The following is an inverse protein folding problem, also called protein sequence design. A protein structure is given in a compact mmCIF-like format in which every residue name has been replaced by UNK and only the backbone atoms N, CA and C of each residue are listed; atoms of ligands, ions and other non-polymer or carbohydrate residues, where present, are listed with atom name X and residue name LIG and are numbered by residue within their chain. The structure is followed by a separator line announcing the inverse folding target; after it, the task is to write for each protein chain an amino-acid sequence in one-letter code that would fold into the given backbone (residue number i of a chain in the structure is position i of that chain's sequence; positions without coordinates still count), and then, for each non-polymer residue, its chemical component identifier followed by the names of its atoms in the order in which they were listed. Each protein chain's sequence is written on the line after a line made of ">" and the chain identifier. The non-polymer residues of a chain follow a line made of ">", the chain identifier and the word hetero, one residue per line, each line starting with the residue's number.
data_IF_253789890256
#
_entry.id   IF_253789890256
#
_cell.length_a   1.000
_cell.length_b   1.000
_cell.length_c   1.000
_cell.angle_alpha   90.00
_cell.angle_beta   90.00
_cell.angle_gamma   90.00
#
_symmetry.space_group_name_H-M   'P 1'
#
loop_
_entity.id
_entity.type
_entity.pdbx_description
1 polymer ?
#
# COMPACT_ATOMS: atom_id res chain seq x y z
N UNK A 1 -26.82 8.97 -26.94
CA UNK A 1 -26.80 8.80 -25.96
C UNK A 1 -25.85 7.42 -25.20
N UNK A 2 -25.16 7.44 -24.16
CA UNK A 2 -24.29 6.45 -24.02
C UNK A 2 -22.58 6.79 -24.74
N UNK A 3 -22.23 7.52 -24.22
CA UNK A 3 -20.32 7.32 -24.52
C UNK A 3 -20.04 8.23 -23.17
N UNK A 4 -19.91 6.90 -21.87
CA UNK A 4 -19.61 7.62 -20.32
C UNK A 4 -18.78 6.52 -19.67
N UNK A 5 -18.66 4.76 -20.17
CA UNK A 5 -17.78 4.04 -19.48
C UNK A 5 -17.15 3.41 -19.92
N UNK A 6 -16.38 4.24 -20.74
CA UNK A 6 -14.74 3.25 -21.17
C UNK A 6 -13.69 4.40 -20.34
N UNK A 7 -13.79 5.08 -19.68
CA UNK A 7 -12.35 6.02 -18.88
C UNK A 7 -12.44 5.63 -17.65
N UNK A 8 -12.90 4.82 -17.02
CA UNK A 8 -13.12 4.53 -15.45
C UNK A 8 -11.87 3.33 -15.27
N UNK A 9 -11.74 2.41 -16.66
CA UNK A 9 -10.47 1.61 -16.36
C UNK A 9 -9.35 1.97 -16.38
N UNK A 10 -8.92 3.24 -17.01
CA UNK A 10 -7.48 3.95 -16.52
C UNK A 10 -7.31 4.41 -15.74
N UNK A 11 -8.29 4.91 -15.28
CA UNK A 11 -8.08 5.25 -13.82
C UNK A 11 -7.24 4.55 -11.98
N UNK A 12 -7.34 3.10 -12.49
CA UNK A 12 -6.78 2.00 -11.53
C UNK A 12 -5.53 1.79 -11.55
N UNK A 13 -5.01 2.68 -12.14
CA UNK A 13 -3.40 2.79 -12.19
C UNK A 13 -2.14 3.97 -12.28
N UNK A 14 -3.10 4.98 -11.51
CA UNK A 14 -2.32 6.06 -11.41
C UNK A 14 -1.60 6.37 -10.01
N UNK A 15 -1.36 5.45 -9.29
CA UNK A 15 -0.22 5.44 -7.96
C UNK A 15 1.32 4.82 -8.35
N UNK A 16 1.31 4.90 -9.57
CA UNK A 16 3.16 4.86 -10.27
C UNK A 16 3.75 5.92 -10.81
N UNK A 17 3.49 6.95 -10.62
CA UNK A 17 3.79 8.03 -11.41
C UNK A 17 4.32 9.07 -11.02
N UNK A 18 4.72 8.70 -9.66
CA UNK A 18 5.60 9.45 -8.84
C UNK A 18 6.39 8.82 -8.09
N UNK A 19 6.88 7.38 -8.33
CA UNK A 19 7.76 6.14 -8.10
C UNK A 19 8.73 6.67 -8.50
N UNK A 20 10.15 7.27 -7.87
CA UNK A 20 11.45 7.24 -8.03
C UNK A 20 12.02 5.84 -8.14
N UNK A 21 12.03 5.65 -9.22
CA UNK A 21 12.13 3.83 -9.84
C UNK A 21 12.29 4.21 -11.81
N UNK A 22 12.96 3.79 -12.14
CA UNK A 22 13.63 3.59 -13.55
C UNK A 22 12.59 2.52 -14.50
N UNK A 23 11.46 2.61 -14.07
CA UNK A 23 10.29 1.69 -15.01
C UNK A 23 10.41 2.60 -16.26
N UNK A 24 11.41 2.16 -16.96
CA UNK A 24 11.04 2.57 -18.77
C UNK A 24 9.55 2.28 -19.09
N UNK A 25 8.77 3.35 -18.99
CA UNK A 25 7.64 3.26 -19.17
C UNK A 25 7.77 2.63 -20.83
N UNK A 26 8.25 2.63 -21.85
CA UNK A 26 8.37 1.60 -22.88
C UNK A 26 8.42 -0.05 -22.78
N UNK A 27 8.81 -0.72 -21.60
CA UNK A 27 8.97 -2.13 -20.71
C UNK A 27 7.24 -2.16 -20.11
N UNK A 28 6.79 -1.14 -19.98
CA UNK A 28 5.42 -1.52 -19.91
C UNK A 28 4.45 -1.27 -21.03
N UNK A 29 4.71 -0.32 -21.78
CA UNK A 29 4.45 -0.79 -23.22
C UNK A 29 4.32 -1.97 -24.08
N UNK A 30 5.44 -2.36 -23.68
CA UNK A 30 6.05 -4.26 -24.68
C UNK A 30 6.33 -5.34 -24.03
N UNK A 31 5.98 -5.92 -23.14
CA UNK A 31 6.40 -7.02 -22.35
C UNK A 31 7.61 -8.00 -23.15
N UNK A 32 8.65 -8.15 -22.29
CA UNK A 32 9.55 -8.84 -22.98
C UNK A 32 9.25 -10.10 -23.10
N UNK A 33 9.60 -10.64 -24.40
CA UNK A 33 9.32 -11.90 -24.38
C UNK A 33 9.92 -13.23 -24.14
N UNK A 34 9.23 -13.82 -22.74
CA UNK A 34 10.20 -14.79 -21.91
C UNK A 34 9.28 -16.36 -22.17
N UNK A 35 9.50 -16.71 -21.61
CA UNK A 35 8.39 -18.68 -21.03
C UNK A 35 7.74 -18.06 -20.13
N UNK A 36 6.35 -18.81 -20.03
CA UNK A 36 5.43 -18.43 -19.35
C UNK A 36 5.59 -18.66 -17.49
N UNK A 37 5.17 -17.92 -17.04
CA UNK A 37 5.13 -18.03 -15.89
C UNK A 37 3.79 -17.94 -15.21
N UNK A 38 3.29 -17.02 -14.27
CA UNK A 38 2.15 -17.14 -14.03
C UNK A 38 0.97 -16.54 -14.61
N UNK A 39 1.79 -15.36 -15.89
CA UNK A 39 1.49 -14.86 -16.70
C UNK A 39 1.86 -15.57 -17.80
N UNK A 40 0.48 -16.07 -18.76
CA UNK A 40 1.17 -16.59 -20.17
C UNK A 40 1.63 -15.33 -21.57
N UNK A 41 2.24 -16.03 -22.43
CA UNK A 41 2.71 -14.44 -23.31
C UNK A 41 1.38 -13.57 -23.75
N UNK A 42 0.05 -14.33 -24.15
CA UNK A 42 -1.32 -13.61 -24.54
C UNK A 42 -1.71 -12.99 -22.96
N UNK A 43 -1.40 -13.31 -21.92
CA UNK A 43 -1.98 -12.50 -20.58
C UNK A 43 -1.59 -11.58 -20.25
N UNK A 44 -0.17 -11.24 -20.73
CA UNK A 44 1.25 -9.81 -21.32
C UNK A 44 0.50 -9.14 -22.38
N UNK A 45 0.50 -9.96 -23.33
CA UNK A 45 -0.16 -8.92 -24.78
C UNK A 45 -1.58 -8.19 -24.41
N UNK A 46 -2.62 -8.77 -23.33
CA UNK A 46 -3.53 -8.47 -22.77
C UNK A 46 -3.38 -7.18 -21.87
N UNK A 47 -2.39 -7.23 -20.86
CA UNK A 47 -2.56 -6.02 -19.91
C UNK A 47 -1.41 -5.36 -20.12
N UNK A 48 -0.87 -5.45 -21.33
CA UNK A 48 -0.12 -4.30 -22.06
C UNK A 48 -0.84 -3.43 -22.87
N UNK A 49 -1.60 -3.89 -23.57
CA UNK A 49 -2.77 -3.22 -24.34
C UNK A 49 -2.90 -3.45 -25.95
N UNK A 50 -1.51 -4.45 -26.37
CA UNK A 50 -1.12 -4.88 -27.34
C UNK A 50 -2.72 -6.19 -27.91
N UNK A 51 -3.37 -6.60 -27.11
CA UNK A 51 -4.66 -7.51 -27.55
C UNK A 51 -6.09 -7.06 -27.25
N UNK A 52 -6.42 -6.87 -28.09
CA UNK A 52 -8.37 -6.29 -27.83
C UNK A 52 -9.15 -7.36 -28.09
N UNK A 53 -9.82 -7.95 -27.50
CA UNK A 53 -11.15 -8.52 -27.89
C UNK A 53 -12.07 -8.23 -28.28
N UNK A 54 -12.34 -8.58 -29.81
CA UNK A 54 -14.07 -8.13 -29.87
C UNK A 54 -15.09 -8.24 -29.77
N UNK A 55 -15.02 -9.18 -28.77
CA UNK A 55 -16.53 -9.79 -28.02
C UNK A 55 -16.18 -10.21 -26.75
N UNK A 56 -16.77 -9.06 -25.99
CA UNK A 56 -17.10 -9.10 -24.10
C UNK A 56 -16.72 -10.25 -23.56
N UNK A 57 -17.64 -11.53 -23.78
CA UNK A 57 -17.08 -12.96 -23.21
C UNK A 57 -16.33 -13.48 -23.56
N UNK A 58 -15.30 -12.96 -24.56
CA UNK A 58 -13.70 -13.69 -24.69
C UNK A 58 -12.58 -12.71 -23.98
N UNK A 59 -13.19 -11.56 -23.49
CA UNK A 59 -12.65 -10.96 -22.67
C UNK A 59 -12.32 -10.84 -21.37
N UNK A 60 -13.63 -11.08 -20.51
CA UNK A 60 -14.28 -11.43 -19.50
C UNK A 60 -13.63 -13.38 -18.75
N UNK A 61 -13.41 -14.27 -20.38
CA UNK A 61 -12.77 -15.21 -20.17
C UNK A 61 -11.43 -15.04 -20.08
N UNK A 62 -10.68 -14.23 -20.73
CA UNK A 62 -8.93 -13.72 -20.26
C UNK A 62 -8.76 -13.49 -19.04
N UNK A 63 -9.49 -12.42 -18.50
CA UNK A 63 -9.80 -11.81 -17.10
C UNK A 63 -9.67 -12.63 -16.16
N UNK A 64 -10.73 -13.64 -16.28
CA UNK A 64 -10.89 -14.35 -15.12
C UNK A 64 -9.26 -15.51 -15.28
N UNK A 65 -9.03 -16.08 -16.29
CA UNK A 65 -8.04 -16.94 -16.76
C UNK A 65 -6.59 -16.55 -15.68
N UNK A 66 -6.51 -15.19 -15.98
CA UNK A 66 -5.57 -14.25 -15.39
C UNK A 66 -5.44 -14.67 -13.62
N UNK A 67 -6.86 -13.82 -13.76
CA UNK A 67 -7.17 -14.11 -11.83
C UNK A 67 -6.88 -15.72 -11.54
N UNK A 68 -6.97 -16.43 -11.91
CA UNK A 68 -7.28 -17.81 -11.47
C UNK A 68 -5.80 -18.35 -11.15
N UNK A 69 -5.01 -18.00 -12.62
CA UNK A 69 -3.54 -18.36 -12.08
C UNK A 69 -2.98 -17.49 -11.18
N UNK A 70 -3.49 -16.05 -11.34
CA UNK A 70 -2.70 -15.24 -10.04
C UNK A 70 -2.82 -16.20 -9.04
N UNK A 71 -4.11 -16.18 -8.41
CA UNK A 71 -4.37 -16.97 -7.28
C UNK A 71 -3.50 -18.20 -7.38
N UNK A 72 -4.00 -19.28 -8.21
CA UNK A 72 -2.67 -20.65 -7.96
C UNK A 72 -1.54 -20.01 -8.05
N UNK A 73 -0.96 -19.25 -8.82
CA UNK A 73 0.71 -18.71 -8.45
C UNK A 73 1.09 -18.51 -7.14
N UNK A 74 0.35 -17.81 -6.62
CA UNK A 74 0.47 -17.21 -5.06
C UNK A 74 0.17 -18.29 -4.20
N UNK A 75 -0.54 -19.05 -4.08
CA UNK A 75 -0.11 -20.31 -3.67
C UNK A 75 0.72 -21.52 -3.97
N UNK A 76 1.25 -20.97 -4.94
CA UNK A 76 2.39 -22.27 -5.19
C UNK A 76 3.89 -21.78 -4.66
N UNK A 77 4.22 -20.71 -4.07
CA UNK A 77 5.07 -19.72 -3.31
C UNK A 77 5.03 -20.35 -2.06
N UNK A 78 3.99 -21.16 -1.67
CA UNK A 78 4.01 -22.18 -0.44
C UNK A 78 4.87 -23.24 -0.46
N UNK A 79 4.70 -23.72 -2.19
CA UNK A 79 5.17 -25.57 -2.36
C UNK A 79 6.56 -24.98 -2.95
N UNK A 80 6.59 -23.71 -3.34
CA UNK A 80 8.27 -23.24 -3.39
C UNK A 80 9.00 -23.37 -2.50
N UNK A 81 8.77 -22.66 -0.87
CA UNK A 81 9.32 -22.61 -0.05
C UNK A 81 9.34 -23.85 0.28
N UNK A 82 8.77 -24.89 0.51
CA UNK A 82 8.69 -26.15 1.48
C UNK A 82 9.54 -27.44 0.46
N UNK A 83 9.74 -26.90 -0.07
CA UNK A 83 9.75 -28.22 -1.61
C UNK A 83 11.01 -27.80 -2.26
N UNK A 84 10.98 -26.88 -2.87
CA UNK A 84 11.83 -26.37 -4.03
C UNK A 84 13.77 -26.47 -2.95
N UNK A 85 14.29 -27.88 -3.74
CA UNK A 85 15.59 -27.73 -3.06
C UNK A 85 16.97 -26.53 -3.49
N UNK A 86 17.61 -26.11 -2.10
CA UNK A 86 18.20 -24.76 -2.45
C UNK A 86 18.97 -24.34 -2.78
N UNK A 87 19.80 -25.68 -3.96
CA UNK A 87 20.71 -25.40 -5.03
C UNK A 87 19.80 -24.94 -6.28
N UNK A 88 18.42 -25.33 -6.40
CA UNK A 88 17.85 -24.81 -7.59
C UNK A 88 17.22 -23.26 -6.84
N UNK A 89 16.62 -23.33 -5.91
CA UNK A 89 16.36 -21.71 -5.11
C UNK A 89 17.72 -20.77 -5.84
N UNK A 90 18.66 -21.21 -5.40
CA UNK A 90 19.70 -20.29 -5.38
C UNK A 90 19.94 -20.04 -7.56
N UNK A 91 19.56 -20.52 -8.55
CA UNK A 91 19.81 -20.59 -9.31
C UNK A 91 18.37 -19.91 -9.90
N UNK A 92 17.35 -19.59 -9.33
CA UNK A 92 16.01 -18.62 -9.75
C UNK A 92 16.53 -17.38 -8.99
N UNK A 93 17.83 -17.35 -8.20
CA UNK A 93 17.99 -15.79 -7.63
C UNK A 93 19.24 -15.18 -8.93
N UNK A 94 20.15 -16.26 -8.84
CA UNK A 94 21.03 -15.88 -10.04
C UNK A 94 20.64 -15.36 -11.59
N UNK A 95 19.93 -16.34 -11.44
CA UNK A 95 19.20 -15.96 -13.16
C UNK A 95 18.17 -14.42 -13.43
N UNK A 96 18.30 -13.95 -12.09
CA UNK A 96 18.08 -11.74 -12.46
C UNK A 96 19.19 -11.43 -12.22
N UNK A 97 19.18 -10.20 -12.64
CA UNK A 97 20.37 -8.70 -12.31
C UNK A 97 19.76 -8.32 -11.01
N UNK A 98 20.46 -7.97 -10.24
CA UNK A 98 20.36 -7.07 -9.03
C UNK A 98 18.79 -6.16 -8.94
N UNK A 99 19.16 -5.17 -9.92
CA UNK A 99 18.03 -4.53 -10.25
C UNK A 99 16.84 -5.26 -10.58
N UNK A 100 17.02 -5.57 -11.74
CA UNK A 100 15.37 -6.56 -12.37
C UNK A 100 15.16 -7.18 -10.97
N UNK A 101 15.55 -7.70 -10.24
CA UNK A 101 15.16 -9.01 -8.94
C UNK A 101 14.45 -7.75 -8.29
N UNK A 102 15.33 -6.86 -7.72
CA UNK A 102 14.78 -5.93 -6.87
C UNK A 102 13.48 -5.10 -7.11
N UNK A 103 13.12 -4.45 -8.42
CA UNK A 103 12.13 -4.26 -9.06
C UNK A 103 11.16 -5.38 -8.96
N UNK A 104 11.11 -6.31 -9.58
CA UNK A 104 10.41 -7.73 -8.96
C UNK A 104 9.87 -7.52 -7.60
N UNK A 105 10.53 -7.98 -6.78
CA UNK A 105 10.51 -7.73 -5.32
C UNK A 105 9.74 -6.00 -4.65
N UNK A 106 9.98 -5.71 -5.12
CA UNK A 106 9.38 -4.16 -5.19
C UNK A 106 7.53 -4.17 -5.35
N UNK A 107 7.40 -4.54 -6.73
CA UNK A 107 5.79 -4.92 -7.36
C UNK A 107 5.43 -6.29 -6.52
N UNK A 108 6.02 -7.12 -6.49
CA UNK A 108 5.17 -8.32 -5.28
C UNK A 108 5.30 -7.63 -4.12
N UNK A 109 5.75 -6.89 -3.42
CA UNK A 109 5.17 -6.25 -1.77
C UNK A 109 4.38 -5.12 -2.19
N UNK A 110 4.22 -4.49 -3.38
CA UNK A 110 3.36 -3.44 -3.82
C UNK A 110 2.09 -4.30 -3.57
N UNK A 111 1.90 -5.05 -4.66
CA UNK A 111 1.16 -6.09 -4.78
C UNK A 111 -0.08 -6.67 -3.83
N UNK A 112 0.90 -7.44 -2.91
CA UNK A 112 0.95 -7.82 -1.55
C UNK A 112 -0.13 -6.44 -0.46
N UNK A 113 0.81 -5.64 -0.44
CA UNK A 113 0.27 -4.82 0.53
C UNK A 113 -1.38 -3.78 0.18
N UNK A 114 -1.27 -3.71 -1.17
CA UNK A 114 -2.69 -3.42 -1.74
C UNK A 114 -3.60 -4.35 -1.44
N UNK A 115 -3.32 -6.05 -1.55
CA UNK A 115 -4.11 -6.59 -1.53
C UNK A 115 -4.55 -7.48 -0.28
N UNK A 116 -3.80 -7.03 0.54
CA UNK A 116 -4.35 -6.51 2.11
C UNK A 116 -5.18 -4.96 2.57
N UNK A 117 -5.65 -4.25 2.07
CA UNK A 117 -6.08 -2.87 1.76
C UNK A 117 -4.98 -2.06 2.80
N UNK A 118 -3.93 -2.09 2.24
CA UNK A 118 -2.86 -1.48 2.93
C UNK A 118 -2.74 -1.17 4.44
N UNK A 119 -2.90 -2.38 4.76
CA UNK A 119 -3.01 -2.71 6.46
C UNK A 119 -1.52 -2.74 6.73
N UNK A 120 -1.12 -1.85 7.76
CA UNK A 120 0.52 -1.74 7.78
C UNK A 120 0.95 -2.96 9.05
N UNK A 121 -0.44 -3.25 9.98
CA UNK A 121 -0.06 -3.49 10.62
C UNK A 121 0.13 -5.21 10.51
N UNK A 122 -1.04 -5.40 9.86
CA UNK A 122 -1.31 -7.27 8.64
C UNK A 122 0.15 -7.33 7.47
N UNK A 123 0.72 -6.26 7.59
CA UNK A 123 2.32 -6.48 6.47
C UNK A 123 3.08 -6.48 7.51
N UNK A 124 3.08 -5.52 8.50
CA UNK A 124 4.64 -5.76 9.76
C UNK A 124 4.43 -7.72 9.77
N UNK A 125 3.12 -7.99 10.39
CA UNK A 125 3.25 -9.27 10.88
C UNK A 125 3.88 -10.18 9.51
N UNK A 126 3.18 -9.95 8.56
CA UNK A 126 3.78 -10.81 7.78
C UNK A 126 5.08 -10.90 7.24
N UNK A 127 5.78 -9.71 7.19
CA UNK A 127 7.27 -9.45 6.97
C UNK A 127 8.20 -9.51 7.91
N UNK A 128 7.64 -9.88 8.99
CA UNK A 128 8.34 -10.17 10.30
C UNK A 128 8.38 -12.12 10.16
N UNK A 129 7.29 -12.64 10.02
CA UNK A 129 7.29 -13.80 9.68
C UNK A 129 8.08 -14.02 8.53
N UNK A 130 7.83 -14.08 7.54
CA UNK A 130 8.63 -14.07 6.20
C UNK A 130 10.27 -14.04 6.36
N UNK A 131 10.62 -12.66 6.94
CA UNK A 131 12.04 -12.60 7.32
C UNK A 131 12.95 -13.83 8.42
N UNK A 132 11.85 -14.09 9.35
CA UNK A 132 11.81 -15.14 10.34
C UNK A 132 12.35 -16.02 10.08
N UNK A 133 11.52 -16.94 9.11
CA UNK A 133 11.59 -18.06 8.18
C UNK A 133 13.15 -17.91 7.28
N UNK A 134 13.21 -16.79 6.56
CA UNK A 134 14.09 -16.67 5.81
C UNK A 134 15.88 -16.71 6.62
N UNK A 135 15.71 -15.89 7.66
CA UNK A 135 17.01 -16.13 8.39
C UNK A 135 17.21 -17.23 9.07
N UNK A 136 16.69 -18.34 9.08
CA UNK A 136 16.44 -19.68 9.50
C UNK A 136 16.45 -20.56 8.57
N UNK A 137 16.34 -20.29 7.09
CA UNK A 137 16.17 -21.35 6.29
C UNK A 137 17.77 -21.82 6.03
N UNK A 138 19.06 -21.45 6.20
CA UNK A 138 20.02 -22.05 7.08
C UNK A 138 21.38 -21.16 7.61
N UNK A 139 21.18 -22.17 8.54
CA UNK A 139 21.73 -21.69 9.90
C UNK A 139 23.72 -22.09 9.51
N UNK A 140 23.80 -22.74 8.46
CA UNK A 140 25.04 -23.47 8.62
C UNK A 140 25.88 -21.99 8.09
N UNK A 141 27.50 -22.05 8.82
CA UNK A 141 28.26 -21.45 8.93
C UNK A 141 28.20 -19.78 9.61
N UNK A 142 27.24 -19.87 9.93
CA UNK A 142 27.34 -18.30 10.67
C UNK A 142 27.32 -18.55 12.37
N UNK A 143 28.25 -17.83 12.76
CA UNK A 143 28.75 -17.67 14.27
C UNK A 143 27.48 -17.93 15.26
N UNK A 144 26.29 -16.67 14.90
CA UNK A 144 25.18 -16.46 15.49
C UNK A 144 24.23 -17.50 16.20
N UNK A 145 24.47 -18.23 15.72
CA UNK A 145 23.12 -19.39 15.39
C UNK A 145 21.71 -19.20 14.81
N UNK A 146 20.85 -19.51 15.23
CA UNK A 146 19.24 -18.92 15.14
C UNK A 146 18.74 -17.55 15.81
N UNK A 147 18.13 -17.04 14.17
CA UNK A 147 17.48 -16.08 14.85
C UNK A 147 16.26 -16.00 15.55
N UNK A 148 16.15 -15.32 16.64
CA UNK A 148 15.35 -15.74 17.81
C UNK A 148 13.96 -14.63 17.57
N UNK A 149 14.71 -13.67 16.70
CA UNK A 149 13.67 -12.49 16.84
C UNK A 149 13.63 -11.73 15.69
N UNK A 150 12.98 -11.07 14.91
CA UNK A 150 13.05 -10.02 13.87
C UNK A 150 11.62 -8.83 13.92
N UNK A 151 12.20 -7.66 14.21
CA UNK A 151 11.11 -6.70 14.16
C UNK A 151 11.14 -5.78 12.88
N UNK A 152 9.46 -5.60 12.64
CA UNK A 152 9.96 -4.44 11.26
C UNK A 152 9.39 -3.31 11.53
N UNK A 153 9.88 -1.93 11.25
CA UNK A 153 9.12 -1.07 11.74
C UNK A 153 8.28 -0.44 10.29
N UNK A 154 7.14 -0.44 9.64
CA UNK A 154 6.85 0.52 8.71
C UNK A 154 6.27 1.96 9.08
N UNK A 155 6.37 3.00 8.53
CA UNK A 155 6.39 4.33 8.60
C UNK A 155 6.20 5.03 7.18
N UNK A 156 4.98 5.18 7.22
CA UNK A 156 4.34 5.84 5.52
C UNK A 156 3.77 7.34 6.00
N UNK A 157 4.52 8.11 5.11
CA UNK A 157 3.95 9.58 5.67
C UNK A 157 3.38 9.67 3.82
N UNK A 158 2.24 10.47 3.90
CA UNK A 158 0.95 10.63 3.23
C UNK A 158 1.42 11.90 2.88
N UNK A 159 1.63 12.40 1.86
CA UNK A 159 1.10 13.96 0.64
C UNK A 159 -0.38 14.48 0.63
N UNK A 160 -0.80 15.59 1.93
CA UNK A 160 -1.98 15.61 1.66
C UNK A 160 -2.39 16.18 -0.01
N UNK A 161 -3.55 15.35 0.25
CA UNK A 161 -4.59 15.62 -1.38
C UNK A 161 -5.24 16.35 -1.50
N UNK A 162 -4.37 17.65 -1.71
CA UNK A 162 -5.19 18.96 -1.94
C UNK A 162 -6.14 19.23 -2.42
N UNK A 163 -6.39 18.63 -3.63
CA UNK A 163 -7.93 18.14 -4.60
C UNK A 163 -8.77 18.18 -3.65
N UNK A 164 -8.52 17.27 -3.05
CA UNK A 164 -9.70 15.86 -2.49
C UNK A 164 -9.75 16.83 -1.34
N UNK A 165 -8.82 17.39 -0.68
CA UNK A 165 -9.57 18.03 0.90
C UNK A 165 -9.81 19.35 0.37
N UNK A 166 -9.86 20.04 -0.73
CA UNK A 166 -10.73 21.45 -1.31
C UNK A 166 -12.13 21.00 -1.75
N UNK A 167 -12.40 19.82 -2.59
CA UNK A 167 -13.63 19.04 -2.38
C UNK A 167 -14.65 18.99 -1.08
N UNK A 168 -14.03 18.56 -0.17
CA UNK A 168 -14.53 18.24 0.96
C UNK A 168 -14.96 19.38 1.88
N UNK A 169 -13.87 20.77 1.38
CA UNK A 169 -14.24 21.70 1.89
C UNK A 169 -15.47 22.41 1.43
N UNK A 170 -15.72 22.29 -0.02
CA UNK A 170 -16.78 22.58 -0.81
C UNK A 170 -18.11 21.66 -0.63
N UNK A 171 -18.00 20.73 -0.11
CA UNK A 171 -19.33 19.63 0.21
C UNK A 171 -19.34 20.08 1.81
N UNK A 172 -18.81 21.25 2.48
CA UNK A 172 -19.16 21.83 3.80
C UNK A 172 -18.64 20.53 5.07
N UNK A 173 -17.64 19.46 4.82
CA UNK A 173 -16.84 19.16 5.16
C UNK A 173 -15.80 19.36 6.20
N UNK A 174 -15.39 21.00 5.62
CA UNK A 174 -14.14 21.69 5.77
C UNK A 174 -13.95 21.57 7.39
N UNK A 175 -15.27 21.23 8.65
CA UNK A 175 -14.80 21.46 9.97
C UNK A 175 -14.19 19.73 10.75
N UNK A 176 -14.00 19.00 9.38
CA UNK A 176 -13.31 17.78 10.02
C UNK A 176 -12.05 17.60 9.47
N UNK A 177 -11.42 18.45 8.91
CA UNK A 177 -10.34 18.50 8.32
C UNK A 177 -8.75 18.87 10.04
N UNK A 178 -8.05 18.22 9.73
CA UNK A 178 -6.72 18.07 10.38
C UNK A 178 -5.85 19.91 10.58
N UNK A 179 -5.78 20.08 11.65
CA UNK A 179 -4.62 21.87 11.18
C UNK A 179 -3.50 20.90 10.22
N UNK A 180 -3.04 19.85 9.68
CA UNK A 180 -2.01 19.59 8.81
C UNK A 180 -2.93 19.81 7.46
N UNK A 181 -3.70 19.36 7.09
CA UNK A 181 -4.56 19.55 6.23
C UNK A 181 -5.15 20.74 5.47
N UNK A 182 -5.45 21.19 6.90
CA UNK A 182 -5.73 22.62 6.53
C UNK A 182 -4.73 23.32 5.93
N UNK A 183 -3.21 23.56 6.87
CA UNK A 183 -2.18 23.78 6.43
C UNK A 183 -1.44 23.91 4.97
N UNK A 184 -1.73 22.61 4.70
CA UNK A 184 -1.82 22.12 3.17
C UNK A 184 -2.42 22.88 2.26
N UNK A 185 -3.71 22.85 2.27
CA UNK A 185 -4.72 23.61 1.18
C UNK A 185 -4.05 25.29 1.33
N UNK A 186 -3.83 25.80 2.10
CA UNK A 186 -3.59 27.10 2.54
C UNK A 186 -2.07 26.97 1.94
N UNK A 187 -0.99 26.39 2.06
CA UNK A 187 0.66 26.34 1.43
C UNK A 187 0.14 26.51 -0.25
N UNK A 188 -1.00 25.85 -0.55
CA UNK A 188 -1.44 25.53 -2.27
C UNK A 188 -2.01 26.45 -2.56
N UNK A 189 -2.49 27.24 -2.08
CA UNK A 189 -3.37 28.77 -2.09
C UNK A 189 -4.84 28.02 -2.44
N UNK A 190 -5.17 26.99 -2.17
CA UNK A 190 -6.61 26.70 -1.97
C UNK A 190 -7.80 27.37 -1.32
N UNK A 191 -7.20 27.89 0.10
CA UNK A 191 -8.02 28.46 1.22
C UNK A 191 -7.03 29.79 1.47
N UNK A 192 -8.28 31.14 1.47
CA UNK A 192 -7.91 32.01 1.54
C UNK A 192 -8.34 32.59 3.31
N UNK A 193 -7.97 34.34 3.23
CA UNK A 193 -8.21 34.39 4.86
C UNK A 193 -9.90 34.58 5.16
N UNK A 194 -10.66 34.41 4.65
CA UNK A 194 -12.12 34.48 4.24
C UNK A 194 -12.40 33.01 4.76
N UNK A 195 -12.11 31.89 3.80
CA UNK A 195 -12.48 30.91 3.95
C UNK A 195 -12.14 29.99 5.64
N UNK A 196 -10.52 30.54 6.26
CA UNK A 196 -10.58 30.02 7.41
C UNK A 196 -11.64 30.36 8.43
N UNK A 197 -11.93 32.10 8.47
CA UNK A 197 -12.69 32.70 9.01
C UNK A 197 -14.20 31.61 8.82
N UNK A 198 -14.61 30.81 8.10
CA UNK A 198 -15.72 30.44 7.86
C UNK A 198 -15.47 28.58 8.61
N UNK A 199 -14.53 28.27 8.21
CA UNK A 199 -13.99 27.02 9.10
C UNK A 199 -14.12 27.04 10.52
N UNK A 200 -13.80 28.57 11.27
CA UNK A 200 -13.62 28.89 12.76
C UNK A 200 -14.87 29.28 13.11
N UNK A 201 -15.71 29.64 12.58
CA UNK A 201 -17.31 29.52 12.66
C UNK A 201 -18.07 28.37 12.91
N UNK A 202 -17.71 27.35 11.85
CA UNK A 202 -18.71 25.97 11.79
C UNK A 202 -18.12 25.03 13.49
N UNK A 203 -16.95 25.48 13.99
CA UNK A 203 -16.60 24.44 15.15
C UNK A 203 -17.37 24.88 16.65
N UNK A 204 -18.41 25.29 16.21
CA UNK A 204 -19.09 25.69 17.39
C UNK A 204 -19.79 24.38 18.80
N UNK A 205 -18.73 23.52 18.26
CA UNK A 205 -19.02 22.29 19.81
C UNK A 205 -17.77 21.86 19.83
N UNK A 206 -17.00 22.37 20.49
CA UNK A 206 -16.02 21.82 21.81
C UNK A 206 -16.71 21.00 22.84
N UNK A 207 -16.86 20.38 23.00
CA UNK A 207 -17.71 19.44 24.52
C UNK A 207 -16.46 20.56 25.59
N UNK A 208 -17.09 21.11 26.30
CA UNK A 208 -16.49 21.97 27.49
C UNK A 208 -15.72 20.91 28.17
N UNK A 209 -14.56 20.91 28.69
CA UNK A 209 -14.15 19.93 29.07
C UNK A 209 -14.35 20.68 30.71
N UNK A 210 -15.22 19.86 31.30
CA UNK A 210 -15.64 19.82 32.93
C UNK A 210 -14.25 20.29 33.53
N UNK A 211 -13.62 21.28 34.18
CA UNK A 211 -12.95 21.99 34.69
C UNK A 211 -13.88 21.28 36.83
N UNK A 212 -13.38 19.79 37.06
CA UNK A 212 -13.98 19.48 38.29
C UNK A 212 -12.42 19.89 38.97
N UNK A 213 -12.47 21.02 39.70
CA UNK A 213 -13.15 20.62 41.51
C UNK A 213 -12.04 20.54 41.95
N UNK A 214 -11.60 22.14 42.77
CA UNK A 214 -10.93 22.07 43.70
C UNK A 214 -10.50 20.94 44.71
N UNK A 215 -9.80 20.10 44.99
CA UNK A 215 -8.83 19.30 46.42
C UNK A 215 -8.71 20.36 47.42
N UNK A 216 -9.48 20.79 48.05
CA UNK A 216 -9.52 21.44 49.84
C UNK A 216 -8.82 20.24 50.72
N UNK A 217 -7.52 21.01 50.79
CA UNK A 217 -6.25 20.50 51.60
C UNK A 217 -6.71 20.56 52.93
N UNK A 218 -7.37 20.19 54.07
CA UNK A 218 -7.64 20.02 55.36
C UNK A 218 -6.66 19.64 56.10
N UNK A 219 -5.78 20.06 56.15
CA UNK A 219 -4.91 19.47 57.40
C UNK A 219 -5.51 20.41 59.22
N UNK A 220 -5.38 19.17 59.88
CA UNK A 220 -5.94 19.15 60.95
C UNK A 220 -5.76 18.60 61.98
N UNK A 221 -4.80 17.97 62.87
CA UNK A 221 -4.64 17.69 64.23
C UNK A 221 -5.47 17.23 64.90
N UNK A 222 -5.31 16.71 65.46
CA UNK A 222 -6.25 16.06 67.08
C UNK A 222 -6.59 14.40 67.78
N UNK A 223 -5.58 13.66 68.51
CA UNK A 223 -5.66 13.41 69.79
C UNK A 223 -6.86 12.71 69.93
N UNK A 224 -7.06 11.51 70.46
CA UNK A 224 -7.76 10.96 71.93
C UNK A 224 -8.11 9.47 71.82
N UNK A 225 -7.38 8.68 73.00
CA UNK A 225 -7.44 7.63 72.88
C UNK A 225 -8.05 6.08 72.00
#
# INVERSE_FOLDING_TARGET
>A
MSDGDQDKSRELFTGVEDAEGDLSSESLIHPVDRPRGILSPTDREYLCGMKDYSHDQTELNRRQAIRERTIEGIRDFNLLWLLLEQTEWEKVMEAFDTEELNTAFSSILAFMFIGIDQDTGRMRQILERGLYLGANYDTSGRWSGRANTVDVEIDIEYEPNVDQLYERVQEGEGNQLTPGEIGALVKAGKLDSADLEELEETTDEFPGVYAGGSVESKQGEGTGS
#
